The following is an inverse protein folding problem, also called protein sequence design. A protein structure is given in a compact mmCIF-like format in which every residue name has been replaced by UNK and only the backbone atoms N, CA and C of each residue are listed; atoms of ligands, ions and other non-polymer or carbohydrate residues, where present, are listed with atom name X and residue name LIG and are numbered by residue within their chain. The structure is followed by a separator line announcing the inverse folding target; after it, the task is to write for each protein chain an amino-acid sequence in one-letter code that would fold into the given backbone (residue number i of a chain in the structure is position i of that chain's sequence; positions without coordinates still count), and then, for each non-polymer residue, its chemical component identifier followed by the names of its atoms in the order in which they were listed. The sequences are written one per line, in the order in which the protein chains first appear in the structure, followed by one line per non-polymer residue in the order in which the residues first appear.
data_IF_567368404767
#
_entry.id   IF_567368404767
#
_cell.length_a   1.000
_cell.length_b   1.000
_cell.length_c   1.000
_cell.angle_alpha   90.00
_cell.angle_beta   90.00
_cell.angle_gamma   90.00
#
_symmetry.space_group_name_H-M   'P 1'
#
loop_
_entity.id
_entity.type
_entity.pdbx_description
1 polymer ?
#
# COMPACT_ATOMS: atom_id res chain seq x y z
N UNK A 1 -13.99 9.22 -13.86
CA UNK A 1 -14.17 8.39 -12.36
C UNK A 1 -13.05 8.19 -11.67
N UNK A 2 -13.54 8.27 -10.38
CA UNK A 2 -12.30 9.07 -9.49
C UNK A 2 -11.70 8.39 -8.55
N UNK A 3 -11.46 6.26 -9.20
CA UNK A 3 -11.09 5.45 -8.35
C UNK A 3 -9.86 5.20 -8.67
N UNK A 4 -9.20 6.03 -9.82
CA UNK A 4 -7.38 5.65 -10.19
C UNK A 4 -6.78 6.86 -9.96
N UNK A 5 -6.84 7.24 -9.28
CA UNK A 5 -6.12 9.35 -8.33
C UNK A 5 -4.90 7.99 -8.02
N UNK A 6 -3.65 8.18 -8.18
CA UNK A 6 -2.36 8.08 -7.73
C UNK A 6 -2.65 8.55 -6.35
N UNK A 7 -3.39 9.85 -6.09
CA UNK A 7 -2.78 10.14 -4.11
C UNK A 7 -3.93 9.25 -3.53
N UNK A 8 -5.13 8.56 -3.97
CA UNK A 8 -5.74 7.79 -3.31
C UNK A 8 -4.87 6.13 -2.97
N UNK A 9 -4.72 5.59 -3.96
CA UNK A 9 -3.99 4.26 -4.28
C UNK A 9 -2.51 4.63 -3.46
N UNK A 10 -1.47 5.79 -3.22
CA UNK A 10 -0.47 5.80 -2.70
C UNK A 10 -0.84 6.13 -1.11
N UNK A 11 -2.12 6.88 -1.00
CA UNK A 11 -2.72 6.56 0.67
C UNK A 11 -3.26 5.24 0.84
N UNK A 12 -3.14 4.27 0.26
CA UNK A 12 -3.63 2.68 1.28
C UNK A 12 -2.43 2.34 1.10
N UNK A 13 -1.09 2.57 0.50
CA UNK A 13 -0.14 2.03 0.28
C UNK A 13 0.49 2.31 1.66
N UNK A 14 0.35 3.59 2.09
CA UNK A 14 0.75 4.30 3.02
C UNK A 14 0.29 3.52 4.29
N UNK A 15 -1.29 3.57 4.06
CA UNK A 15 -2.25 2.94 5.50
C UNK A 15 -1.54 1.42 5.32
N UNK A 16 -1.43 0.49 4.64
CA UNK A 16 -0.52 -0.98 4.70
C UNK A 16 0.77 -0.76 5.42
N UNK A 17 1.67 -0.24 4.87
CA UNK A 17 2.52 0.27 5.68
C UNK A 17 2.64 0.63 6.97
N UNK A 18 1.72 1.42 7.71
CA UNK A 18 1.47 2.03 9.03
C UNK A 18 0.78 1.10 9.99
N UNK A 19 -0.13 -0.28 8.94
CA UNK A 19 -0.60 -0.90 9.56
C UNK A 19 -0.01 -2.06 10.12
N UNK A 20 1.06 -2.32 9.18
CA UNK A 20 2.25 -3.24 9.53
C UNK A 20 3.51 -3.05 10.33
N UNK A 21 3.18 -1.79 10.72
CA UNK A 21 4.01 -1.21 11.87
C UNK A 21 5.35 -0.62 11.42
N UNK A 22 5.51 -0.32 10.36
CA UNK A 22 6.99 0.21 9.33
C UNK A 22 6.52 1.70 9.67
N UNK A 23 6.72 2.41 10.49
CA UNK A 23 6.80 4.22 10.71
C UNK A 23 7.85 4.75 9.81
N UNK A 24 9.06 4.24 9.55
CA UNK A 24 9.89 4.18 8.42
C UNK A 24 9.44 3.59 7.05
N UNK A 25 9.68 4.92 6.40
CA UNK A 25 9.34 4.40 4.70
C UNK A 25 10.81 3.61 4.47
N UNK A 26 11.36 3.61 4.88
CA UNK A 26 12.92 2.83 4.73
C UNK A 26 13.25 1.27 4.99
N UNK A 27 12.32 1.09 6.20
CA UNK A 27 12.26 -0.10 6.54
C UNK A 27 11.20 -0.87 5.57
N UNK A 28 9.89 -0.24 5.02
CA UNK A 28 9.27 -1.26 4.55
C UNK A 28 9.73 -1.17 2.64
N UNK A 29 10.33 0.02 2.10
CA UNK A 29 11.25 -0.53 1.45
C UNK A 29 12.44 -1.07 0.99
N UNK A 30 12.93 -1.73 2.13
CA UNK A 30 13.74 -3.02 1.83
C UNK A 30 13.23 -4.09 2.34
N UNK A 31 12.22 -3.82 3.17
CA UNK A 31 11.00 -5.20 2.99
C UNK A 31 10.43 -5.31 1.61
N UNK A 32 9.84 -4.61 0.68
CA UNK A 32 9.06 -4.98 -0.68
C UNK A 32 10.82 -4.86 -1.64
N UNK A 33 11.28 -4.46 -1.53
CA UNK A 33 12.15 -4.32 -2.66
C UNK A 33 12.36 -3.22 -3.36
N UNK A 34 11.81 -1.70 -3.09
CA UNK A 34 11.67 -0.18 -3.65
C UNK A 34 13.04 0.66 -3.43
N UNK A 35 13.32 1.40 -3.98
CA UNK A 35 13.82 2.59 -3.42
C UNK A 35 12.72 3.82 -3.07
N UNK A 36 13.43 4.08 -1.65
CA UNK A 36 13.05 5.65 -1.19
C UNK A 36 12.21 6.52 -1.91
N UNK A 37 12.95 6.66 -2.30
CA UNK A 37 12.12 7.79 -3.43
C UNK A 37 11.21 7.23 -4.59
N UNK A 38 11.11 6.02 -4.55
CA UNK A 38 9.93 5.37 -5.37
C UNK A 38 8.81 5.24 -4.58
N UNK A 39 9.04 4.73 -3.19
CA UNK A 39 7.97 4.73 -2.18
C UNK A 39 6.94 6.67 -2.43
N UNK A 40 7.95 6.97 -1.98
CA UNK A 40 8.01 8.55 -1.48
C UNK A 40 6.75 9.16 -3.09
N UNK A 41 7.00 9.27 -4.47
CA UNK A 41 6.17 9.22 -5.40
C UNK A 41 5.02 8.17 -5.37
N UNK A 42 5.12 7.25 -4.81
CA UNK A 42 3.69 6.58 -4.85
C UNK A 42 2.79 7.40 -3.92
N UNK A 43 3.26 7.02 -2.82
CA UNK A 43 2.71 7.66 -1.38
C UNK A 43 1.72 9.01 -1.98
N UNK A 44 2.88 10.18 -2.04
CA UNK A 44 2.24 11.13 -2.46
C UNK A 44 1.50 11.46 -3.84
N UNK A 45 1.70 10.26 -4.73
CA UNK A 45 0.20 9.98 -5.93
C UNK A 45 1.73 11.08 -6.90
N UNK A 46 2.67 12.05 -6.46
CA UNK A 46 3.52 12.04 -7.60
C UNK A 46 3.48 11.12 -9.33
N UNK A 47 3.06 10.02 -8.68
CA UNK A 47 3.65 8.95 -9.79
C UNK A 47 2.40 7.61 -9.40
N UNK A 48 1.81 6.98 -10.13
CA UNK A 48 0.72 5.93 -9.79
C UNK A 48 1.65 5.02 -9.70
N UNK A 49 1.80 3.77 -8.98
CA UNK A 49 2.42 3.02 -8.99
C UNK A 49 2.13 1.91 -10.18
N UNK A 50 3.06 1.45 -10.57
CA UNK A 50 2.76 0.27 -11.76
C UNK A 50 2.51 -1.11 -10.94
N UNK A 51 1.81 -2.00 -11.87
CA UNK A 51 1.33 -3.36 -11.64
C UNK A 51 2.32 -4.11 -11.10
N UNK A 52 3.55 -4.24 -11.81
CA UNK A 52 4.68 -4.88 -11.37
C UNK A 52 5.23 -4.26 -10.06
N UNK A 53 5.34 -3.38 -9.63
CA UNK A 53 6.13 -2.70 -8.21
C UNK A 53 4.88 -3.16 -7.36
N UNK A 54 3.29 -2.64 -7.53
CA UNK A 54 2.42 -3.12 -6.63
C UNK A 54 2.00 -4.97 -6.36
N UNK A 55 2.55 -5.89 -7.44
CA UNK A 55 3.05 -6.92 -7.31
C UNK A 55 4.25 -7.22 -6.20
N UNK A 56 4.62 -6.53 -6.14
CA UNK A 56 5.65 -7.22 -4.91
C UNK A 56 5.56 -6.61 -3.58
N UNK A 57 4.51 -5.77 -3.49
CA UNK A 57 3.88 -5.55 -2.41
C UNK A 57 2.84 -6.53 -2.00
N UNK A 58 2.05 -7.02 -2.74
CA UNK A 58 0.74 -8.33 -2.58
C UNK A 58 2.37 -9.36 -2.20
N UNK A 59 2.88 -9.69 -2.84
CA UNK A 59 3.79 -10.96 -2.31
C UNK A 59 4.56 -10.58 -1.10
N UNK A 60 4.51 -10.04 -0.50
CA UNK A 60 5.66 -9.67 0.64
C UNK A 60 4.45 -9.27 1.50
N UNK A 61 3.37 -8.79 1.54
CA UNK A 61 2.26 -9.01 2.94
C UNK A 61 1.30 -9.02 2.55
N UNK A 62 0.90 -9.77 1.51
CA UNK A 62 -0.17 -10.29 1.32
C UNK A 62 -1.79 -9.79 1.29
N UNK A 63 -0.84 -8.64 1.24
CA UNK A 63 -2.61 -7.74 0.37
C UNK A 63 -3.16 -8.22 -1.03
N UNK A 64 -4.02 -7.31 -1.77
CA UNK A 64 -4.46 -7.78 -2.66
C UNK A 64 -4.52 -6.43 -3.53
N UNK A 65 -4.29 -6.62 -4.91
CA UNK A 65 -4.30 -5.37 -5.95
C UNK A 65 -5.68 -4.74 -6.14
N UNK A 66 -7.03 -5.52 -5.48
CA UNK A 66 -7.75 -5.13 -5.55
C UNK A 66 -7.79 -4.28 -4.39
N UNK A 67 -8.18 -4.12 -3.33
CA UNK A 67 -7.28 -3.56 -2.34
C UNK A 67 -6.78 -2.26 -2.55
N UNK A 68 -5.45 -2.35 -3.24
CA UNK A 68 -4.57 -1.35 -3.59
C UNK A 68 -4.87 -0.27 -4.54
N UNK A 69 -5.76 -0.83 -5.34
CA UNK A 69 -6.27 -0.19 -6.57
C UNK A 69 -7.65 0.37 -6.15
N UNK A 70 -8.41 -0.56 -5.82
CA UNK A 70 -10.30 -0.06 -5.61
C UNK A 70 -10.35 -0.08 -3.94
N UNK A 71 -9.64 -0.24 -3.05
CA UNK A 71 -9.98 -0.01 -1.63
C UNK A 71 -11.34 -0.98 -0.93
N UNK A 72 -11.51 -2.33 -1.97
CA UNK A 72 -11.69 -3.57 -2.17
C UNK A 72 -11.75 -4.59 -0.53
N UNK A 73 -12.22 -4.31 0.66
CA UNK A 73 -11.48 -4.77 1.60
C UNK A 73 -11.86 -5.86 2.10
N UNK A 74 -12.93 -6.61 1.51
CA UNK A 74 -13.15 -8.00 1.46
C UNK A 74 -12.48 -8.72 1.21
N UNK A 75 -11.53 -8.37 -0.20
CA UNK A 75 -10.25 -9.06 -1.16
C UNK A 75 -8.96 -9.00 -0.15
N UNK A 76 -8.71 -8.79 1.02
CA UNK A 76 -7.89 -8.73 1.91
C UNK A 76 -7.61 -10.00 2.69
N UNK A 77 -6.70 -10.59 3.24
CA UNK A 77 -7.06 -11.45 4.61
C UNK A 77 -7.25 -10.65 5.73
N UNK A 78 -8.27 -11.91 6.31
CA UNK A 78 -8.73 -11.14 7.78
C UNK A 78 -7.58 -10.61 8.84
N UNK A 79 -6.43 -10.72 9.07
CA UNK A 79 -5.68 -10.57 10.06
C UNK A 79 -5.12 -9.14 9.39
N UNK A 80 -5.34 -8.95 7.87
CA UNK A 80 -4.34 -7.54 7.72
C UNK A 80 -5.55 -6.89 7.25
N UNK A 81 -6.85 -6.95 7.60
CA UNK A 81 -7.92 -6.08 6.93
C UNK A 81 -8.14 -5.53 9.17
N UNK A 82 -7.95 -6.35 10.00
CA UNK A 82 -8.02 -6.00 11.57
C UNK A 82 -6.84 -4.96 11.81
N UNK A 83 -5.60 -5.21 11.15
CA UNK A 83 -4.48 -4.18 11.17
C UNK A 83 -5.34 -2.71 10.79
N UNK A 84 -5.48 -3.05 10.07
CA UNK A 84 -5.88 -1.28 8.90
C UNK A 84 -6.62 -0.81 9.41
N UNK A 85 -7.80 -2.00 9.53
CA UNK A 85 -9.23 -0.82 11.08
C UNK A 85 -8.59 -0.32 12.19
N UNK A 86 -7.54 -0.65 12.93
CA UNK A 86 -6.61 -0.43 14.07
C UNK A 86 -6.00 1.28 13.81
N UNK A 87 -5.62 1.59 12.82
CA UNK A 87 -4.81 2.57 12.07
C UNK A 87 -5.82 3.51 11.71
N UNK A 88 -6.68 3.00 11.13
CA UNK A 88 -7.92 4.06 10.53
C UNK A 88 -8.75 4.84 11.40
N UNK A 89 -9.08 4.20 12.65
CA UNK A 89 -9.70 4.74 13.50
C UNK A 89 -9.04 5.79 14.35
#
# INVERSE_FOLDING_TARGET
MVIDRPEIIGGRIRLLREALGYDQARAFCQFVGFSDQALYNYETGKRRISLDEAMKIVAKTGASLDWIYRGVEYSLPVHLAEKLRQVDA
#
